data_IF_012248666489
#
_entry.id   IF_012248666489
#
_cell.length_a   1.000
_cell.length_b   1.000
_cell.length_c   1.000
_cell.angle_alpha   90.00
_cell.angle_beta   90.00
_cell.angle_gamma   90.00
#
_symmetry.space_group_name_H-M   'P 1'
#
loop_
_entity.id
_entity.type
_entity.pdbx_description
1 polymer ?
#
# COMPACT_ATOMS: atom_id res chain seq x y z
N UNK A 1 -77.18 -45.38 81.05
CA UNK A 1 -76.83 -45.05 79.71
C UNK A 1 -75.10 -45.38 79.99
N UNK A 2 -74.25 -45.16 80.88
CA UNK A 2 -72.89 -45.42 81.33
C UNK A 2 -72.42 -46.66 80.61
N UNK A 3 -73.06 -47.80 80.21
CA UNK A 3 -71.98 -49.10 80.25
C UNK A 3 -71.30 -49.03 79.20
N UNK A 4 -71.53 -48.38 78.20
CA UNK A 4 -70.89 -48.94 76.63
C UNK A 4 -69.75 -48.34 76.06
N UNK A 5 -69.31 -46.83 77.56
CA UNK A 5 -68.67 -45.88 77.23
C UNK A 5 -66.96 -46.14 77.16
N UNK A 6 -66.60 -47.11 78.60
CA UNK A 6 -65.19 -47.88 78.36
C UNK A 6 -65.07 -48.44 77.28
N UNK A 7 -65.82 -49.57 76.72
CA UNK A 7 -65.78 -49.72 75.62
C UNK A 7 -65.29 -49.34 74.17
N UNK A 8 -65.78 -48.17 73.91
CA UNK A 8 -65.88 -47.16 72.71
C UNK A 8 -64.64 -46.42 73.45
N UNK A 9 -64.18 -45.88 74.49
CA UNK A 9 -62.80 -45.24 74.96
C UNK A 9 -61.49 -46.27 74.62
N UNK A 10 -61.61 -47.19 75.18
CA UNK A 10 -60.68 -47.97 74.56
C UNK A 10 -60.43 -48.14 73.35
N UNK A 11 -61.32 -48.49 71.77
CA UNK A 11 -61.09 -49.10 71.29
C UNK A 11 -60.70 -47.61 70.03
N UNK A 12 -60.47 -46.53 70.83
CA UNK A 12 -60.23 -45.20 70.50
C UNK A 12 -58.52 -45.06 70.18
N UNK A 13 -58.37 -45.72 71.28
CA UNK A 13 -56.72 -46.01 71.81
C UNK A 13 -56.34 -46.94 70.59
N UNK A 14 -55.99 -46.17 69.29
CA UNK A 14 -55.64 -46.64 68.09
C UNK A 14 -53.91 -46.42 67.99
N UNK A 15 -53.40 -45.48 69.05
CA UNK A 15 -51.58 -45.54 69.31
C UNK A 15 -51.63 -45.01 70.02
N UNK A 16 -50.12 -44.66 70.62
CA UNK A 16 -49.44 -44.66 72.16
C UNK A 16 -49.00 -43.70 72.23
N UNK A 17 -50.00 -42.47 71.57
CA UNK A 17 -49.24 -41.27 71.98
C UNK A 17 -50.36 -40.69 72.66
N UNK A 18 -49.60 -38.87 73.42
CA UNK A 18 -49.95 -38.74 74.78
C UNK A 18 -51.26 -38.30 74.34
N UNK A 19 -52.25 -37.85 73.00
CA UNK A 19 -52.77 -37.18 72.62
C UNK A 19 -54.05 -37.98 72.68
N UNK A 20 -54.27 -39.17 72.12
CA UNK A 20 -54.94 -40.34 72.08
C UNK A 20 -55.10 -41.07 73.77
N UNK A 21 -54.06 -41.04 74.56
CA UNK A 21 -54.12 -41.25 75.85
C UNK A 21 -54.71 -40.66 77.16
N UNK A 22 -54.61 -38.95 76.44
CA UNK A 22 -55.20 -37.80 77.09
C UNK A 22 -56.54 -37.81 76.60
N UNK A 23 -56.98 -38.17 75.42
CA UNK A 23 -58.38 -38.19 75.27
C UNK A 23 -59.31 -39.43 75.83
N UNK A 24 -58.43 -40.16 75.81
CA UNK A 24 -58.92 -41.88 76.87
C UNK A 24 -59.47 -41.18 78.04
N UNK A 25 -58.66 -40.81 78.54
CA UNK A 25 -58.46 -40.15 80.27
C UNK A 25 -59.61 -39.24 80.38
N UNK A 26 -59.67 -38.02 79.57
CA UNK A 26 -60.96 -37.11 79.73
C UNK A 26 -62.39 -38.03 79.23
N UNK A 27 -62.61 -38.77 78.68
CA UNK A 27 -63.67 -39.57 78.41
C UNK A 27 -63.67 -40.36 79.83
N UNK A 28 -62.99 -41.01 80.24
CA UNK A 28 -62.84 -41.61 81.19
C UNK A 28 -63.28 -41.01 83.11
N UNK A 29 -62.78 -39.91 82.72
CA UNK A 29 -63.51 -38.56 84.32
C UNK A 29 -64.70 -38.91 83.79
N UNK A 30 -65.29 -38.39 82.79
CA UNK A 30 -66.81 -37.89 82.65
C UNK A 30 -67.40 -39.60 82.85
N UNK A 31 -67.20 -40.64 81.94
CA UNK A 31 -67.61 -42.14 82.96
C UNK A 31 -68.00 -42.07 84.57
N UNK A 32 -66.62 -41.63 85.29
CA UNK A 32 -66.58 -42.12 86.73
C UNK A 32 -67.40 -40.92 87.27
N UNK A 33 -67.46 -39.75 86.89
CA UNK A 33 -68.79 -38.66 87.19
C UNK A 33 -69.74 -39.14 87.15
N UNK A 34 -70.28 -39.72 85.97
CA UNK A 34 -71.40 -39.87 85.83
C UNK A 34 -72.02 -41.23 86.60
N UNK A 35 -70.96 -42.14 86.80
CA UNK A 35 -71.23 -42.94 88.55
C UNK A 35 -70.68 -42.68 89.36
N UNK A 36 -70.84 -41.53 89.74
CA UNK A 36 -70.12 -40.79 91.48
C UNK A 36 -69.10 -41.61 92.38
N UNK A 37 -68.53 -42.05 91.32
CA UNK A 37 -67.19 -43.23 91.67
C UNK A 37 -66.05 -41.79 91.69
N UNK A 38 -66.06 -41.06 92.54
CA UNK A 38 -64.99 -39.74 92.87
C UNK A 38 -63.52 -40.08 92.69
N UNK A 39 -63.30 -41.56 93.06
CA UNK A 39 -61.97 -41.89 93.65
C UNK A 39 -60.72 -42.25 92.17
N UNK A 40 -61.80 -43.04 91.36
CA UNK A 40 -61.22 -43.49 90.22
C UNK A 40 -61.11 -42.02 89.47
N UNK A 41 -62.48 -41.16 89.15
CA UNK A 41 -62.19 -39.59 88.50
C UNK A 41 -61.24 -39.21 89.36
N UNK A 42 -60.74 -38.92 90.05
CA UNK A 42 -58.97 -38.35 90.77
C UNK A 42 -57.77 -38.76 90.00
N UNK A 43 -57.75 -40.33 90.08
CA UNK A 43 -56.69 -41.01 89.24
C UNK A 43 -56.66 -40.45 87.81
N UNK A 44 -57.85 -40.72 86.93
CA UNK A 44 -58.11 -40.29 85.45
C UNK A 44 -57.37 -39.28 85.68
N UNK A 45 -57.96 -38.46 86.57
CA UNK A 45 -57.56 -36.84 86.34
C UNK A 45 -56.25 -36.84 86.16
N UNK A 46 -55.25 -37.25 87.48
CA UNK A 46 -53.92 -36.89 87.52
C UNK A 46 -53.50 -37.92 86.33
N UNK A 47 -53.60 -38.69 85.23
CA UNK A 47 -53.03 -39.64 84.79
C UNK A 47 -53.38 -38.52 83.61
N UNK A 48 -54.35 -38.07 83.06
CA UNK A 48 -54.86 -36.75 82.34
C UNK A 48 -53.74 -35.66 82.26
N UNK A 49 -53.55 -35.00 83.84
CA UNK A 49 -52.47 -34.09 83.82
C UNK A 49 -51.05 -34.62 82.99
N UNK A 50 -50.95 -35.32 83.50
CA UNK A 50 -49.58 -36.13 83.47
C UNK A 50 -49.51 -36.31 81.77
N UNK A 51 -50.58 -36.88 81.33
CA UNK A 51 -50.08 -36.75 79.39
C UNK A 51 -50.32 -35.27 79.14
N UNK A 52 -51.50 -34.12 79.55
CA UNK A 52 -51.12 -33.08 79.25
C UNK A 52 -49.62 -32.72 79.23
N UNK A 53 -49.57 -32.79 80.30
CA UNK A 53 -47.73 -31.77 80.59
C UNK A 53 -46.50 -32.61 79.39
N UNK A 54 -47.10 -34.22 79.17
CA UNK A 54 -46.37 -34.53 78.47
C UNK A 54 -46.66 -34.14 76.82
N UNK A 55 -47.72 -33.97 76.54
CA UNK A 55 -47.80 -33.15 75.30
C UNK A 55 -47.35 -31.79 74.89
N UNK A 56 -47.77 -31.22 76.05
CA UNK A 56 -47.28 -29.86 76.14
C UNK A 56 -45.87 -29.71 75.81
N UNK A 57 -45.00 -30.54 76.27
CA UNK A 57 -43.72 -31.02 76.03
C UNK A 57 -43.16 -31.04 74.75
N UNK A 58 -43.79 -31.78 74.15
CA UNK A 58 -43.54 -32.44 72.39
C UNK A 58 -43.78 -31.20 71.75
N UNK A 59 -44.71 -30.22 71.71
CA UNK A 59 -45.23 -29.34 71.10
C UNK A 59 -44.36 -28.24 70.90
N UNK A 60 -43.86 -28.11 72.22
CA UNK A 60 -42.63 -27.31 72.36
C UNK A 60 -41.47 -27.68 72.34
N UNK A 61 -40.83 -28.76 72.49
CA UNK A 61 -39.34 -29.47 71.35
C UNK A 61 -40.04 -28.92 70.03
N UNK A 62 -40.75 -29.44 69.39
CA UNK A 62 -41.40 -29.55 67.74
C UNK A 62 -41.54 -28.18 67.49
N UNK A 63 -42.08 -27.26 68.58
CA UNK A 63 -41.72 -25.53 68.09
C UNK A 63 -40.47 -25.39 67.89
N UNK A 64 -39.58 -25.46 68.68
CA UNK A 64 -38.53 -24.95 69.29
C UNK A 64 -37.44 -25.96 67.60
N UNK A 65 -37.68 -27.17 67.27
CA UNK A 65 -36.72 -27.48 66.39
C UNK A 65 -37.72 -26.53 65.22
N UNK A 66 -38.74 -26.03 65.06
CA UNK A 66 -38.92 -25.70 63.95
C UNK A 66 -38.13 -24.38 63.61
N UNK A 67 -38.43 -23.92 64.50
CA UNK A 67 -37.83 -22.35 64.62
C UNK A 67 -36.23 -22.43 64.26
N UNK A 68 -35.88 -23.32 64.86
CA UNK A 68 -34.24 -23.41 64.47
C UNK A 68 -34.15 -24.04 63.09
N UNK A 69 -34.46 -25.28 62.54
CA UNK A 69 -34.56 -25.10 60.84
C UNK A 69 -34.71 -23.84 60.25
N UNK A 70 -35.96 -22.61 60.76
CA UNK A 70 -36.18 -21.72 59.74
C UNK A 70 -34.98 -20.77 60.05
N UNK A 71 -34.65 -20.71 61.10
CA UNK A 71 -33.24 -20.22 61.04
C UNK A 71 -31.85 -20.23 60.91
N UNK A 72 -31.57 -21.77 60.38
CA UNK A 72 -30.69 -22.05 59.57
C UNK A 72 -31.00 -22.17 58.30
N UNK A 73 -32.21 -22.08 57.86
CA UNK A 73 -32.44 -22.11 56.36
C UNK A 73 -32.47 -20.52 55.95
N UNK A 74 -32.45 -19.66 57.09
CA UNK A 74 -32.62 -17.99 56.67
C UNK A 74 -31.19 -17.94 56.36
N UNK A 75 -30.48 -18.32 57.17
CA UNK A 75 -28.71 -18.10 57.21
C UNK A 75 -28.49 -18.81 56.24
N UNK A 76 -28.44 -19.40 55.92
CA UNK A 76 -28.11 -20.10 54.63
C UNK A 76 -28.50 -19.61 53.13
N UNK A 77 -29.88 -19.25 52.78
CA UNK A 77 -30.82 -18.03 51.83
C UNK A 77 -29.80 -16.79 52.09
N UNK A 78 -29.35 -16.10 53.18
CA UNK A 78 -28.15 -14.79 53.41
C UNK A 78 -27.47 -15.21 52.69
N UNK A 79 -26.43 -15.92 53.45
CA UNK A 79 -24.79 -16.48 52.69
C UNK A 79 -24.52 -16.50 51.19
N UNK A 80 -26.16 -17.47 50.74
CA UNK A 80 -26.19 -17.49 49.30
C UNK A 80 -26.58 -16.39 48.84
N UNK A 81 -27.23 -15.05 49.01
CA UNK A 81 -27.41 -14.44 48.42
C UNK A 81 -25.81 -12.99 48.34
N UNK A 82 -25.48 -13.19 49.34
CA UNK A 82 -24.47 -12.31 50.06
C UNK A 82 -23.24 -12.66 48.42
N UNK A 83 -23.33 -14.01 48.06
CA UNK A 83 -22.55 -14.87 47.59
C UNK A 83 -22.88 -14.52 45.85
N UNK A 84 -24.21 -14.67 45.51
CA UNK A 84 -25.00 -14.06 44.28
C UNK A 84 -24.82 -12.19 43.74
N UNK A 85 -24.99 -12.36 44.76
CA UNK A 85 -24.50 -10.06 45.24
C UNK A 85 -23.06 -9.64 44.58
N UNK A 86 -22.22 -10.62 45.54
CA UNK A 86 -20.82 -10.43 44.98
C UNK A 86 -20.34 -10.60 43.45
N UNK A 87 -20.68 -11.40 42.88
CA UNK A 87 -20.65 -12.33 41.58
C UNK A 87 -21.25 -11.58 41.06
N UNK A 88 -22.47 -11.34 41.02
CA UNK A 88 -23.36 -10.07 39.91
C UNK A 88 -22.34 -8.61 39.74
N UNK A 89 -21.80 -8.07 40.79
CA UNK A 89 -21.09 -7.00 40.55
C UNK A 89 -19.69 -7.31 40.48
N UNK A 90 -19.20 -8.34 40.37
CA UNK A 90 -17.91 -8.59 39.78
C UNK A 90 -18.31 -8.93 38.02
N UNK A 91 -19.51 -9.89 37.64
CA UNK A 91 -19.72 -9.76 36.41
C UNK A 91 -20.18 -8.51 35.33
N UNK A 92 -20.70 -7.40 36.30
CA UNK A 92 -20.89 -6.61 36.02
C UNK A 92 -19.61 -5.62 35.84
N UNK A 93 -18.51 -5.44 36.70
CA UNK A 93 -17.55 -4.29 36.80
C UNK A 93 -16.84 -5.67 35.40
N UNK A 94 -16.78 -6.69 35.27
CA UNK A 94 -15.80 -7.37 34.04
C UNK A 94 -16.27 -7.25 32.42
N UNK A 95 -17.45 -6.95 32.55
CA UNK A 95 -18.45 -6.41 31.30
C UNK A 95 -18.38 -4.87 30.99
N UNK A 96 -18.42 -4.12 32.26
CA UNK A 96 -17.74 -3.08 32.27
C UNK A 96 -16.53 -2.06 31.37
N UNK A 97 -15.67 -3.21 31.79
CA UNK A 97 -13.94 -3.29 31.64
C UNK A 97 -13.96 -3.45 29.71
N UNK A 98 -14.44 -4.69 29.85
CA UNK A 98 -14.65 -5.25 28.85
C UNK A 98 -15.30 -4.71 27.38
N UNK A 99 -16.26 -3.64 28.01
CA UNK A 99 -16.82 -2.43 26.63
C UNK A 99 -16.19 -1.24 26.96
N UNK A 100 -15.10 -0.74 27.69
CA UNK A 100 -13.87 0.13 27.45
C UNK A 100 -13.30 -0.39 26.84
N UNK A 101 -12.20 -1.86 26.91
CA UNK A 101 -11.53 -1.96 26.32
C UNK A 101 -12.22 -2.25 24.81
N UNK A 102 -13.42 -2.66 24.32
CA UNK A 102 -13.47 -2.78 23.21
C UNK A 102 -13.45 -1.57 22.37
N UNK A 103 -14.47 -0.51 23.23
CA UNK A 103 -13.97 1.16 22.60
C UNK A 103 -12.99 1.80 22.52
N UNK A 104 -11.80 1.53 23.08
CA UNK A 104 -10.03 1.58 23.14
C UNK A 104 -9.37 1.06 22.21
N UNK A 105 -9.91 -0.30 21.87
CA UNK A 105 -9.70 -1.16 20.77
C UNK A 105 -10.19 -0.57 19.13
N UNK A 106 -11.00 0.42 19.65
CA UNK A 106 -12.07 1.12 17.93
C UNK A 106 -11.42 2.36 18.23
N UNK A 107 -11.08 2.76 18.62
CA UNK A 107 -10.11 4.25 18.61
C UNK A 107 -8.77 4.22 18.29
N UNK A 108 -8.33 3.00 18.57
CA UNK A 108 -6.89 3.03 18.17
C UNK A 108 -6.89 2.55 16.53
N UNK A 109 -8.11 1.69 16.43
CA UNK A 109 -8.00 0.92 14.76
C UNK A 109 -8.73 2.42 13.98
N UNK A 110 -9.60 2.96 14.09
CA UNK A 110 -9.72 4.35 13.75
C UNK A 110 -8.79 5.48 13.63
N UNK A 111 -7.64 5.66 14.84
CA UNK A 111 -6.68 6.01 14.88
C UNK A 111 -5.78 5.59 13.53
N UNK A 112 -5.19 4.40 13.34
CA UNK A 112 -4.53 4.11 12.35
C UNK A 112 -4.93 3.43 10.94
N UNK A 113 -6.38 4.04 11.45
CA UNK A 113 -7.09 4.20 9.22
C UNK A 113 -6.21 5.91 9.11
N UNK A 114 -7.11 6.25 10.14
CA UNK A 114 -6.26 7.92 9.69
C UNK A 114 -5.36 8.15 9.30
N UNK A 115 -4.07 7.31 10.44
CA UNK A 115 -2.45 7.87 9.99
C UNK A 115 -2.25 7.45 8.52
N UNK A 116 -2.85 5.82 8.06
CA UNK A 116 -2.27 5.40 6.77
C UNK A 116 -3.22 6.13 5.32
N UNK A 117 -4.14 6.53 5.82
CA UNK A 117 -4.95 7.74 4.56
C UNK A 117 -3.86 8.82 4.63
N UNK A 118 -3.60 9.34 5.83
CA UNK A 118 -2.40 10.68 5.49
C UNK A 118 -0.74 10.39 5.22
N UNK A 119 -0.36 9.01 5.21
CA UNK A 119 0.69 8.44 4.69
C UNK A 119 0.78 8.45 3.13
N UNK A 120 -0.63 8.31 2.70
CA UNK A 120 -1.13 8.04 1.39
C UNK A 120 -1.10 9.25 0.81
N UNK A 121 -1.37 10.15 1.12
CA UNK A 121 -1.51 11.35 0.78
C UNK A 121 -0.19 12.28 0.78
N UNK A 122 0.32 12.07 1.54
CA UNK A 122 1.75 12.23 1.97
C UNK A 122 2.94 12.02 1.09
N UNK A 123 2.48 10.25 0.97
CA UNK A 123 3.18 9.54 -0.63
C UNK A 123 2.87 10.17 -2.10
N UNK A 124 2.02 10.11 -2.21
CA UNK A 124 1.12 10.74 -3.72
C UNK A 124 1.42 12.07 -3.75
N UNK A 125 1.47 13.04 -2.75
CA UNK A 125 1.91 14.43 -2.92
C UNK A 125 3.74 14.27 -3.09
N UNK A 126 3.98 13.66 -2.43
CA UNK A 126 6.12 13.75 -2.46
C UNK A 126 5.61 12.96 -4.09
N UNK A 127 5.54 11.92 -4.35
CA UNK A 127 5.51 11.28 -5.74
C UNK A 127 5.58 12.26 -6.81
N UNK A 128 3.89 13.01 -6.80
CA UNK A 128 3.83 13.94 -7.92
C UNK A 128 4.97 15.41 -7.60
N UNK A 129 5.73 15.83 -6.28
CA UNK A 129 6.43 16.78 -6.45
C UNK A 129 7.49 16.34 -7.01
N UNK A 130 7.99 15.21 -6.57
CA UNK A 130 9.16 14.41 -7.52
C UNK A 130 9.34 13.85 -9.27
N UNK A 131 7.93 13.78 -9.12
CA UNK A 131 7.88 13.40 -10.64
C UNK A 131 8.28 15.03 -11.22
N UNK A 132 7.40 15.80 -11.06
CA UNK A 132 7.44 17.28 -11.38
C UNK A 132 8.72 18.18 -11.72
N UNK A 133 9.68 17.59 -10.70
CA UNK A 133 10.80 18.19 -10.20
C UNK A 133 12.00 17.25 -11.25
N UNK A 134 12.16 16.18 -11.44
CA UNK A 134 12.74 15.30 -12.63
C UNK A 134 11.86 15.86 -14.21
N UNK A 135 10.88 16.51 -14.33
CA UNK A 135 10.70 16.62 -15.55
C UNK A 135 11.05 18.06 -15.79
N UNK A 136 11.18 18.91 -15.01
CA UNK A 136 11.80 20.32 -14.98
C UNK A 136 13.25 19.74 -15.12
N UNK A 137 13.66 19.17 -14.35
CA UNK A 137 15.21 18.98 -14.68
C UNK A 137 15.37 18.45 -15.82
N UNK A 138 15.07 17.57 -16.38
CA UNK A 138 15.12 16.99 -17.89
C UNK A 138 14.77 18.00 -18.60
N UNK A 139 13.90 18.75 -18.21
CA UNK A 139 13.88 20.03 -19.41
C UNK A 139 14.99 20.71 -19.73
N UNK A 140 15.39 21.18 -18.26
CA UNK A 140 16.77 22.15 -18.31
C UNK A 140 18.03 21.34 -18.63
N UNK A 141 17.94 19.94 -18.15
CA UNK A 141 19.24 19.21 -18.86
C UNK A 141 19.12 19.19 -20.40
N UNK A 142 18.23 18.79 -21.05
CA UNK A 142 17.94 18.76 -22.66
C UNK A 142 18.19 20.82 -22.86
N UNK A 143 17.41 21.45 -22.62
CA UNK A 143 18.12 22.91 -23.23
C UNK A 143 20.11 23.18 -22.51
N UNK A 144 20.53 22.41 -21.78
CA UNK A 144 21.91 23.06 -21.61
C UNK A 144 22.38 22.00 -22.57
N UNK A 145 22.07 21.00 -22.77
CA UNK A 145 23.04 19.82 -23.59
C UNK A 145 22.63 20.62 -24.99
N UNK A 146 21.69 21.62 -25.83
CA UNK A 146 21.49 21.67 -27.21
C UNK A 146 22.31 22.75 -27.32
N UNK A 147 22.04 23.99 -25.84
CA UNK A 147 22.85 25.15 -25.31
C UNK A 147 24.35 25.11 -26.06
N UNK A 148 24.95 23.85 -25.47
CA UNK A 148 26.72 23.24 -25.45
C UNK A 148 26.68 22.95 -26.56
N UNK A 149 26.37 21.97 -27.61
CA UNK A 149 26.30 21.38 -28.88
C UNK A 149 25.73 22.91 -29.86
N UNK A 150 24.99 23.82 -29.89
CA UNK A 150 25.42 25.30 -30.30
C UNK A 150 26.43 25.81 -30.04
N UNK A 151 26.68 26.23 -28.59
CA UNK A 151 28.50 26.52 -28.88
C UNK A 151 29.56 26.07 -29.33
N UNK A 152 28.99 24.96 -28.94
CA UNK A 152 30.61 23.66 -29.67
C UNK A 152 30.67 24.04 -31.53
N UNK A 153 29.12 23.87 -32.04
CA UNK A 153 28.94 24.18 -33.47
C UNK A 153 29.94 25.99 -33.67
N UNK A 154 29.22 27.14 -33.10
CA UNK A 154 29.65 28.50 -33.44
C UNK A 154 31.04 28.68 -32.73
N UNK A 155 32.02 27.87 -31.97
CA UNK A 155 33.52 27.84 -31.63
C UNK A 155 34.17 26.92 -32.94
N UNK A 156 33.66 26.22 -33.43
CA UNK A 156 34.77 25.36 -34.56
C UNK A 156 34.15 25.84 -35.77
N UNK A 157 32.60 26.87 -35.98
CA UNK A 157 32.92 27.52 -36.78
C UNK A 157 33.60 28.71 -36.67
N UNK A 158 33.82 29.39 -35.73
CA UNK A 158 35.08 30.77 -35.81
C UNK A 158 36.59 30.15 -35.85
N UNK A 159 36.79 28.66 -35.59
CA UNK A 159 38.19 28.31 -35.73
C UNK A 159 38.13 28.30 -37.50
N UNK A 160 37.91 27.78 -38.00
CA UNK A 160 37.68 27.38 -39.38
C UNK A 160 37.70 28.99 -40.14
N UNK A 161 36.87 29.94 -39.83
CA UNK A 161 36.46 31.65 -40.39
C UNK A 161 38.26 32.24 -39.60
N UNK A 162 38.22 32.11 -38.39
CA UNK A 162 39.72 32.39 -37.82
C UNK A 162 40.76 31.86 -39.10
N UNK A 163 40.74 30.48 -38.99
CA UNK A 163 42.23 30.14 -39.84
C UNK A 163 41.68 30.76 -41.41
N UNK A 164 40.65 30.48 -41.89
CA UNK A 164 40.40 30.94 -43.55
C UNK A 164 40.65 32.43 -43.45
N UNK A 165 40.76 33.52 -42.52
CA UNK A 165 40.69 35.36 -42.45
C UNK A 165 41.96 35.00 -42.28
N UNK A 166 43.05 34.43 -41.81
CA UNK A 166 44.32 34.47 -41.42
C UNK A 166 45.10 34.50 -42.49
N UNK A 167 44.37 34.25 -43.58
CA UNK A 167 45.74 33.78 -44.96
C UNK A 167 45.40 35.26 -45.82
N UNK A 168 44.47 36.34 -45.82
CA UNK A 168 43.99 37.47 -46.05
C UNK A 168 44.71 38.71 -45.45
N UNK A 169 45.88 38.88 -45.45
CA UNK A 169 46.53 40.09 -44.80
C UNK A 169 47.72 40.31 -45.29
N UNK A 170 47.39 41.14 -46.72
CA UNK A 170 48.42 42.04 -47.26
C UNK A 170 47.98 42.91 -48.41
N UNK A 171 48.89 43.82 -48.56
CA UNK A 171 47.84 45.43 -49.24
C UNK A 171 47.87 45.37 -50.92
N UNK A 172 46.20 46.18 -51.50
CA UNK A 172 45.50 45.98 -52.40
C UNK A 172 46.59 46.18 -54.08
N UNK A 173 47.45 46.14 -53.98
CA UNK A 173 48.30 46.49 -55.46
C UNK A 173 48.93 45.17 -55.77
N UNK A 174 49.25 44.18 -55.14
CA UNK A 174 50.08 42.61 -55.33
C UNK A 174 48.70 41.47 -56.06
N UNK A 175 47.53 42.18 -56.30
CA UNK A 175 46.37 41.64 -56.31
C UNK A 175 46.49 40.32 -57.62
N UNK A 176 47.16 41.11 -58.69
CA UNK A 176 46.32 40.13 -60.05
C UNK A 176 47.73 38.91 -59.93
N UNK A 177 48.44 39.17 -59.77
CA UNK A 177 49.68 37.72 -59.87
C UNK A 177 49.26 36.63 -58.86
N UNK A 178 48.95 37.01 -57.32
CA UNK A 178 48.64 36.43 -56.82
C UNK A 178 47.42 35.81 -56.27
N UNK A 179 46.39 36.00 -57.34
CA UNK A 179 45.37 35.06 -57.04
C UNK A 179 45.65 33.62 -57.39
N UNK A 180 46.77 33.06 -57.84
CA UNK A 180 46.76 31.90 -58.23
C UNK A 180 47.31 31.02 -57.22
N UNK A 181 48.45 31.92 -55.99
CA UNK A 181 48.73 31.17 -54.96
C UNK A 181 48.02 31.29 -53.59
N UNK A 182 46.80 32.25 -53.62
CA UNK A 182 45.78 32.11 -52.68
C UNK A 182 44.46 31.06 -52.82
N UNK A 183 44.46 30.44 -54.14
CA UNK A 183 43.55 29.67 -54.08
C UNK A 183 43.42 28.60 -53.16
N UNK A 184 42.49 27.79 -52.60
CA UNK A 184 42.34 26.29 -51.65
C UNK A 184 43.05 25.27 -52.31
N UNK A 185 44.32 24.82 -51.93
CA UNK A 185 44.51 23.82 -52.54
C UNK A 185 43.77 22.47 -51.88
N UNK A 186 43.43 21.68 -53.03
CA UNK A 186 42.80 20.09 -52.48
C UNK A 186 42.55 20.15 -51.66
N UNK A 187 43.97 19.52 -50.41
CA UNK A 187 43.90 18.98 -49.26
C UNK A 187 42.99 19.69 -48.27
N UNK A 188 43.80 21.40 -48.48
CA UNK A 188 42.49 22.50 -47.73
C UNK A 188 41.47 22.50 -47.79
N UNK A 189 40.89 22.11 -49.30
CA UNK A 189 39.92 21.94 -49.67
C UNK A 189 38.89 20.65 -48.96
N UNK A 190 39.51 19.57 -49.07
CA UNK A 190 38.89 18.11 -48.23
C UNK A 190 38.93 18.70 -46.48
N UNK A 191 39.95 19.10 -46.03
CA UNK A 191 39.73 19.62 -44.36
C UNK A 191 38.19 20.45 -44.10
N UNK A 192 38.36 21.54 -45.44
CA UNK A 192 37.42 22.83 -44.79
C UNK A 192 36.05 21.93 -44.67
N UNK A 193 36.05 21.04 -46.06
CA UNK A 193 34.80 20.32 -46.13
C UNK A 193 34.53 19.45 -44.87
N UNK A 194 35.62 18.62 -44.56
CA UNK A 194 34.95 17.72 -43.39
C UNK A 194 34.56 18.79 -42.18
N UNK A 195 35.68 19.57 -42.06
CA UNK A 195 35.08 20.09 -40.94
C UNK A 195 33.74 21.11 -40.58
N UNK A 196 33.54 21.82 -41.71
CA UNK A 196 32.13 22.40 -41.73
C UNK A 196 31.08 21.30 -41.47
N UNK A 197 31.43 19.77 -42.09
CA UNK A 197 30.53 18.63 -42.19
C UNK A 197 30.16 18.02 -41.11
N UNK A 198 31.30 17.90 -40.18
CA UNK A 198 31.33 17.76 -38.24
C UNK A 198 30.50 19.10 -37.65
N UNK A 199 30.50 20.28 -38.13
CA UNK A 199 29.80 21.33 -37.30
C UNK A 199 27.85 21.18 -37.79
N UNK A 200 27.50 20.89 -38.84
CA UNK A 200 26.12 20.77 -39.95
C UNK A 200 25.80 18.77 -39.95
N UNK A 201 26.24 18.03 -38.65
CA UNK A 201 25.94 16.87 -38.44
C UNK A 201 25.88 15.72 -39.72
N UNK A 202 26.96 16.33 -40.28
CA UNK A 202 27.21 15.27 -41.95
C UNK A 202 26.08 15.69 -42.97
N UNK A 203 25.62 16.86 -42.63
CA UNK A 203 24.79 17.33 -43.82
C UNK A 203 25.35 17.59 -45.14
N UNK A 204 26.50 17.85 -45.72
CA UNK A 204 27.23 18.00 -46.61
C UNK A 204 27.46 16.75 -47.28
N UNK A 205 27.83 15.69 -46.34
CA UNK A 205 27.67 14.16 -46.97
C UNK A 205 26.78 13.61 -47.23
N UNK A 206 25.20 13.96 -46.83
CA UNK A 206 23.83 13.73 -47.43
C UNK A 206 24.03 14.60 -48.55
N UNK A 207 24.02 15.27 -48.77
CA UNK A 207 24.10 16.63 -49.98
C UNK A 207 24.51 15.88 -51.09
N UNK A 208 25.86 15.09 -50.95
CA UNK A 208 26.59 14.26 -51.93
C UNK A 208 25.38 13.16 -52.07
N UNK A 209 25.09 12.67 -51.33
CA UNK A 209 24.76 11.20 -51.25
C UNK A 209 23.34 11.36 -51.84
N UNK A 210 22.39 12.90 -51.97
CA UNK A 210 21.51 13.36 -52.82
C UNK A 210 21.67 13.58 -53.82
N UNK A 211 22.53 14.46 -54.36
CA UNK A 211 23.60 14.85 -55.43
C UNK A 211 24.38 14.54 -56.06
N UNK A 212 25.11 13.22 -56.10
CA UNK A 212 26.09 12.35 -56.82
C UNK A 212 26.57 13.58 -57.68
N UNK A 213 26.23 14.44 -58.23
CA UNK A 213 27.00 15.24 -59.83
C UNK A 213 27.73 16.52 -58.87
N UNK A 214 27.57 16.38 -57.82
CA UNK A 214 28.48 17.73 -56.70
C UNK A 214 29.78 17.08 -56.58
N UNK A 215 30.74 17.82 -57.51
CA UNK A 215 32.05 17.20 -57.08
C UNK A 215 32.71 17.92 -55.82
N UNK A 216 33.72 17.92 -55.64
CA UNK A 216 34.77 18.38 -54.22
C UNK A 216 34.27 20.25 -54.20
N UNK A 217 34.76 20.66 -55.15
CA UNK A 217 35.18 21.99 -55.53
C UNK A 217 33.34 22.78 -55.43
N UNK A 218 32.08 21.99 -55.76
CA UNK A 218 31.39 22.39 -55.62
C UNK A 218 30.46 22.71 -53.94
N UNK A 219 31.35 21.21 -53.08
CA UNK A 219 30.85 21.44 -51.85
C UNK A 219 31.28 22.18 -51.18
N UNK A 220 32.49 22.26 -51.36
CA UNK A 220 33.42 23.75 -51.19
C UNK A 220 32.77 24.88 -51.07
N UNK A 221 32.06 25.13 -52.03
CA UNK A 221 31.27 26.41 -52.54
C UNK A 221 30.06 26.56 -51.88
N UNK A 222 29.52 25.27 -51.45
CA UNK A 222 28.32 25.53 -50.48
C UNK A 222 28.93 25.12 -49.15
N UNK A 223 29.93 24.86 -49.01
CA UNK A 223 30.34 25.39 -47.16
C UNK A 223 30.57 26.73 -46.96
N UNK A 224 31.49 27.50 -48.44
CA UNK A 224 31.83 28.78 -47.90
C UNK A 224 30.80 29.83 -47.94
N UNK A 225 29.46 29.65 -48.62
CA UNK A 225 28.17 30.05 -48.71
C UNK A 225 27.40 29.45 -47.30
N UNK A 226 27.22 28.46 -46.55
CA UNK A 226 27.23 28.11 -45.39
C UNK A 226 27.79 29.02 -44.57
N UNK A 227 29.23 29.39 -44.75
CA UNK A 227 30.14 29.53 -43.59
C UNK A 227 29.66 31.45 -44.02
N UNK A 228 29.19 32.02 -44.93
CA UNK A 228 28.66 33.37 -44.96
C UNK A 228 29.61 34.20 -45.20
N UNK A 229 30.50 33.67 -46.37
CA UNK A 229 31.74 34.28 -46.51
C UNK A 229 30.93 35.44 -47.97
N UNK A 230 31.73 36.33 -48.00
CA UNK A 230 31.38 37.48 -48.91
C UNK A 230 31.83 36.81 -50.72
N UNK A 231 30.79 37.34 -51.49
CA UNK A 231 31.29 36.97 -52.33
C UNK A 231 32.70 37.19 -53.35
N UNK A 232 33.34 38.15 -52.85
CA UNK A 232 34.22 38.69 -53.13
C UNK A 232 35.41 37.74 -52.20
N UNK A 233 35.65 37.27 -51.42
CA UNK A 233 36.27 36.56 -50.89
C UNK A 233 36.44 35.03 -51.58
N UNK A 234 35.18 34.50 -51.64
CA UNK A 234 34.70 33.70 -52.55
C UNK A 234 35.46 33.44 -53.77
N UNK A 235 35.92 34.71 -54.54
CA UNK A 235 36.29 34.34 -55.65
C UNK A 235 37.70 34.75 -55.80
N UNK A 236 37.88 34.89 -54.50
CA UNK A 236 39.62 35.45 -54.36
C UNK A 236 40.60 34.07 -54.02
N UNK A 237 39.45 33.19 -53.02
CA UNK A 237 39.87 31.86 -52.37
C UNK A 237 39.80 30.79 -53.65
N UNK A 238 38.93 30.73 -54.20
CA UNK A 238 39.19 30.18 -55.75
C UNK A 238 39.78 30.49 -56.92
N UNK A 239 40.22 31.37 -56.70
CA UNK A 239 41.16 32.14 -57.73
C UNK A 239 39.80 32.09 -59.22
N UNK A 240 39.10 32.90 -59.05
CA UNK A 240 37.73 32.84 -60.23
C UNK A 240 37.63 34.43 -60.33
N UNK A 241 36.99 34.91 -61.20
CA UNK A 241 36.42 36.40 -61.14
C UNK A 241 35.15 36.32 -60.57
N UNK A 242 34.60 37.41 -60.43
CA UNK A 242 33.18 37.61 -59.53
C UNK A 242 31.84 37.25 -60.24
N UNK A 243 32.38 37.24 -61.83
CA UNK A 243 31.14 36.87 -62.96
C UNK A 243 31.41 35.09 -63.34
N UNK A 244 32.67 34.99 -63.01
CA UNK A 244 32.86 33.39 -63.19
C UNK A 244 32.24 32.69 -61.95
N UNK A 245 32.12 33.45 -60.57
CA UNK A 245 31.62 32.61 -59.54
C UNK A 245 29.93 32.97 -59.77
N UNK A 246 29.61 33.87 -59.95
CA UNK A 246 28.04 34.24 -60.81
C UNK A 246 27.64 33.02 -61.41
N UNK A 247 28.48 32.47 -62.69
CA UNK A 247 27.91 31.53 -63.87
C UNK A 247 28.04 30.25 -63.07
N UNK A 248 29.05 30.35 -61.83
CA UNK A 248 29.42 28.92 -61.58
C UNK A 248 28.22 28.75 -60.12
N UNK A 249 27.77 29.81 -59.45
CA UNK A 249 26.32 29.33 -58.64
C UNK A 249 25.25 29.36 -59.42
N UNK A 250 25.01 29.98 -60.47
CA UNK A 250 23.78 29.66 -61.24
C UNK A 250 23.94 28.16 -61.69
N UNK A 251 24.91 27.50 -62.41
CA UNK A 251 24.90 26.22 -62.42
C UNK A 251 25.00 25.33 -61.46
N UNK A 252 25.32 25.72 -60.34
CA UNK A 252 25.31 24.77 -58.93
C UNK A 252 23.66 24.55 -58.48
N UNK A 253 22.99 26.14 -58.73
CA UNK A 253 21.49 25.96 -58.83
C UNK A 253 20.75 25.65 -59.69
N UNK A 254 20.78 25.47 -61.32
CA UNK A 254 19.65 24.76 -62.04
C UNK A 254 20.09 23.79 -62.53
N UNK A 255 21.53 23.18 -62.73
CA UNK A 255 21.99 22.05 -63.25
C UNK A 255 22.28 21.09 -62.41
N UNK A 256 22.99 21.27 -60.94
CA UNK A 256 23.47 20.14 -59.95
C UNK A 256 22.15 19.98 -58.79
N UNK A 257 21.86 20.90 -58.35
CA UNK A 257 20.66 21.14 -57.18
C UNK A 257 19.22 21.27 -58.24
N UNK A 258 19.02 21.55 -59.08
CA UNK A 258 17.86 21.32 -59.64
C UNK A 258 16.70 22.94 -58.61
N UNK A 259 17.56 23.69 -58.56
CA UNK A 259 16.56 24.14 -57.16
C UNK A 259 16.03 25.89 -58.33
N UNK A 260 14.80 26.05 -57.49
CA UNK A 260 14.00 27.57 -57.91
C UNK A 260 14.53 28.71 -57.23
N UNK A 261 14.56 28.70 -55.91
CA UNK A 261 14.96 29.71 -54.93
C UNK A 261 16.06 30.06 -54.79
N UNK A 262 16.39 31.18 -53.96
CA UNK A 262 18.10 31.60 -54.17
C UNK A 262 18.76 30.62 -53.04
N UNK A 263 19.70 30.42 -53.55
CA UNK A 263 20.58 28.84 -53.60
C UNK A 263 21.23 29.20 -52.23
N UNK A 264 21.68 30.81 -51.73
CA UNK A 264 22.12 30.70 -50.46
C UNK A 264 21.15 30.81 -49.25
N UNK A 265 19.46 31.05 -49.56
CA UNK A 265 18.13 31.13 -48.71
C UNK A 265 18.18 29.32 -48.87
N UNK A 266 18.25 28.55 -50.08
CA UNK A 266 17.80 27.32 -49.72
C UNK A 266 18.61 26.63 -48.81
N UNK A 267 19.83 26.61 -49.43
CA UNK A 267 20.91 25.94 -48.26
C UNK A 267 21.30 26.20 -47.13
N UNK A 268 20.59 27.68 -46.48
CA UNK A 268 20.64 27.51 -45.08
C UNK A 268 19.17 27.29 -44.86
N UNK A 269 18.31 26.96 -45.40
CA UNK A 269 16.54 26.48 -45.04
C UNK A 269 16.70 25.10 -44.57
N UNK A 270 17.93 24.56 -45.64
CA UNK A 270 17.60 22.83 -45.85
C UNK A 270 19.03 22.44 -44.77
N UNK A 271 19.83 23.13 -44.62
CA UNK A 271 20.94 22.70 -43.62
C UNK A 271 20.26 23.13 -41.91
N UNK A 272 19.75 24.17 -41.94
CA UNK A 272 18.85 24.05 -40.78
C UNK A 272 17.98 23.10 -40.45
N UNK A 273 17.11 23.30 -41.46
CA UNK A 273 15.91 22.02 -41.29
C UNK A 273 16.43 20.52 -40.46
N UNK A 274 17.72 20.37 -41.68
CA UNK A 274 18.37 18.40 -41.12
C UNK A 274 19.10 18.42 -39.90
N UNK A 275 19.62 19.42 -39.50
CA UNK A 275 20.01 19.79 -38.08
C UNK A 275 18.93 19.91 -36.89
N UNK A 276 17.79 20.61 -37.09
CA UNK A 276 17.34 20.94 -36.27
C UNK A 276 15.99 19.54 -36.30
N UNK A 277 16.19 18.97 -37.30
CA UNK A 277 15.64 17.69 -36.66
C UNK A 277 16.50 16.55 -36.17
N UNK A 278 17.39 16.27 -36.70
CA UNK A 278 18.37 15.65 -35.61
C UNK A 278 18.37 16.21 -34.34
N UNK A 279 18.46 17.32 -34.07
CA UNK A 279 18.29 17.67 -32.37
C UNK A 279 17.35 17.54 -31.65
N UNK A 280 15.76 17.64 -32.72
CA UNK A 280 14.66 16.84 -32.52
C UNK A 280 14.75 15.53 -32.31
N UNK A 281 15.75 14.48 -32.83
CA UNK A 281 15.21 12.89 -32.93
C UNK A 281 15.99 12.81 -31.05
N UNK A 282 16.94 13.18 -30.79
CA UNK A 282 17.82 13.54 -29.57
C UNK A 282 17.06 13.99 -28.88
N UNK A 283 16.18 15.02 -28.85
CA UNK A 283 15.28 15.71 -28.13
C UNK A 283 14.08 14.63 -27.71
N UNK A 284 13.70 13.81 -28.78
CA UNK A 284 13.02 12.77 -28.41
C UNK A 284 13.44 11.70 -26.90
N UNK A 285 12.41 11.17 -26.65
CA UNK A 285 12.80 9.97 -25.32
C UNK A 285 13.31 9.05 -25.64
N UNK A 286 14.47 8.46 -25.54
CA UNK A 286 15.05 7.31 -25.57
C UNK A 286 14.95 6.89 -23.90
N UNK A 287 13.54 7.19 -23.61
CA UNK A 287 13.64 6.44 -22.36
C UNK A 287 11.74 6.08 -22.07
N UNK A 288 11.28 5.38 -22.89
CA UNK A 288 10.33 4.58 -22.54
C UNK A 288 10.68 3.63 -21.72
N UNK A 289 10.54 3.31 -20.26
CA UNK A 289 11.07 2.29 -19.83
C UNK A 289 9.62 1.08 -20.13
N UNK A 290 10.33 -0.18 -20.70
CA UNK A 290 9.03 -0.97 -21.25
C UNK A 290 8.26 -0.87 -19.84
N UNK A 291 7.18 -0.87 -19.42
CA UNK A 291 6.18 -0.89 -18.82
C UNK A 291 5.02 -2.65 -19.10
N UNK A 292 6.18 -3.43 -19.07
CA UNK A 292 5.46 -4.60 -18.97
C UNK A 292 6.08 -5.87 -18.47
N UNK A 293 6.87 -5.48 -17.23
CA UNK A 293 6.44 -6.13 -16.35
C UNK A 293 5.45 -6.42 -15.37
N UNK A 294 4.10 -7.17 -15.97
CA UNK A 294 3.11 -7.85 -14.98
C UNK A 294 4.00 -8.77 -14.13
N UNK A 295 3.60 -8.63 -12.39
CA UNK A 295 4.24 -9.30 -11.49
C UNK A 295 3.26 -10.83 -11.93
N UNK A 296 3.71 -11.75 -11.83
CA UNK A 296 3.31 -13.25 -11.83
C UNK A 296 3.15 -13.31 -9.98
N UNK A 297 2.38 -13.23 -9.48
CA UNK A 297 1.72 -13.25 -8.11
C UNK A 297 1.52 -15.07 -8.13
N UNK A 298 2.66 -15.43 -7.93
CA UNK A 298 2.67 -16.77 -7.44
C UNK A 298 1.73 -17.29 -6.32
N UNK A 299 0.49 -17.67 -6.68
CA UNK A 299 -0.49 -18.13 -5.35
C UNK A 299 0.19 -20.07 -4.92
N UNK A 300 1.08 -19.44 -3.84
CA UNK A 300 0.94 -20.47 -2.58
C UNK A 300 -0.15 -20.66 -2.18
N UNK A 301 -1.12 -22.05 -2.91
CA UNK A 301 -2.47 -22.21 -2.05
C UNK A 301 -1.65 -23.64 -0.65
N UNK A 302 -1.30 -23.12 -0.06
CA UNK A 302 -1.26 -24.35 1.40
C UNK A 302 -2.23 -25.18 1.55
N UNK A 303 -2.91 -26.34 1.41
CA UNK A 303 -4.00 -27.27 1.86
C UNK A 303 -3.19 -28.65 2.52
N UNK A 304 -3.38 -28.32 3.40
CA UNK A 304 -3.52 -29.26 4.86
C UNK A 304 -4.34 -30.63 4.18
N UNK A 305 -3.93 -31.35 4.54
CA UNK A 305 -4.65 -33.05 5.59
C UNK A 305 -5.04 -33.94 4.19
N UNK A 306 -4.49 -35.23 4.42
CA UNK A 306 -4.95 -36.41 5.05
C UNK A 306 -5.27 -37.37 4.21
N UNK A 307 -5.17 -38.43 4.27
CA UNK A 307 -5.48 -40.30 4.06
C UNK A 307 -5.65 -40.73 3.19
N UNK A 308 -5.08 -41.84 2.23
CA UNK A 308 -5.79 -42.96 2.35
C UNK A 308 -4.69 -44.05 2.88
N UNK A 309 -4.97 -45.31 2.89
CA UNK A 309 -4.43 -46.66 2.99
C UNK A 309 -3.74 -47.49 1.87
N UNK A 310 -2.92 -48.14 1.72
CA UNK A 310 -2.56 -49.53 0.70
C UNK A 310 -2.11 -50.02 0.80
N UNK A 311 -1.27 -51.23 1.56
CA UNK A 311 -0.55 -52.77 0.88
C UNK A 311 0.85 -52.63 0.84
N UNK A 312 1.95 -52.95 1.51
CA UNK A 312 2.76 -54.56 1.35
C UNK A 312 3.37 -54.93 0.31
N UNK A 313 3.92 -56.08 0.29
CA UNK A 313 5.14 -56.85 1.45
C UNK A 313 6.24 -56.68 1.51
N UNK A 314 6.69 -57.38 2.49
CA UNK A 314 8.54 -58.32 2.81
C UNK A 314 9.76 -57.70 2.19
N UNK A 315 11.00 -58.07 3.08
CA UNK A 315 10.92 -59.47 3.72
C UNK A 315 11.61 -58.85 4.86
N UNK A 316 11.85 -60.12 6.03
CA UNK A 316 13.48 -60.41 6.51
C UNK A 316 13.54 -59.84 8.23
N UNK A 317 12.87 -60.69 8.94
CA UNK A 317 13.68 -61.57 10.11
C UNK A 317 14.93 -61.31 10.82
N UNK A 318 15.45 -62.22 11.87
CA UNK A 318 14.70 -61.53 13.03
C UNK A 318 16.05 -61.05 14.41
N UNK A 319 16.11 -62.04 15.60
CA UNK A 319 15.91 -61.00 16.84
C UNK A 319 17.50 -61.04 17.52
N UNK A 320 17.37 -60.00 18.38
CA UNK A 320 18.63 -60.63 19.88
C UNK A 320 18.32 -58.70 20.88
N UNK A 321 18.25 -59.29 21.93
CA UNK A 321 17.47 -60.35 23.06
C UNK A 321 17.26 -58.91 24.26
N UNK A 322 17.03 -59.56 25.41
CA UNK A 322 16.26 -59.11 26.64
C UNK A 322 15.51 -57.80 26.71
#
# INVERSE_FOLDING_TARGET
MWDSIPYYAKKGLSDSSFVTRGMYDATMIKWAEGKKDYKRAIDYYRHYAAMLDSIHKEEMEDNVMKMQKKYDLTQAIIERDRLYMKNQRLVLIVLGLFVICFGALIVVLLYRRRIKELQRQREEAKAELTHNTLKMMNERNRRLIADERRRHRLLALTDVIAKVMSTGRHDDAEQLKRHKDMALTNDETARLIEAVDVCYEGYLTRLQDEHPALGQNDLALCCMILLKVTNRDIAILFGLSSDTLKKRKLRLRTEKLCITDVLEEWLERDSRTYVDEIDAEYATPEDTPDDKETPDIATVTVSDAAADAGASPDSDTPPSAQ
#
